data_IF_177783989034
#
_entry.id   IF_177783989034
#
_cell.length_a   1.000
_cell.length_b   1.000
_cell.length_c   1.000
_cell.angle_alpha   90.00
_cell.angle_beta   90.00
_cell.angle_gamma   90.00
#
_symmetry.space_group_name_H-M   'P 1'
#
loop_
_entity.id
_entity.type
_entity.pdbx_description
1 polymer ?
#
# COMPACT_ATOMS: atom_id res chain seq x y z
N UNK A 1 -21.14 -2.81 13.53
CA UNK A 1 -20.52 -1.85 12.63
C UNK A 1 -19.71 -0.83 13.31
N UNK A 2 -18.81 -0.60 13.34
CA UNK A 2 -17.93 0.55 14.33
C UNK A 2 -18.27 2.10 13.69
N UNK A 3 -17.93 2.96 14.60
CA UNK A 3 -18.17 3.97 14.41
C UNK A 3 -17.05 4.95 13.14
N UNK A 4 -17.76 6.25 13.02
CA UNK A 4 -17.19 6.89 11.95
C UNK A 4 -15.62 7.23 12.81
N UNK A 5 -15.45 7.66 13.86
CA UNK A 5 -14.86 7.91 14.97
C UNK A 5 -13.69 6.54 15.20
N UNK A 6 -14.25 5.63 15.34
CA UNK A 6 -13.08 4.46 15.14
C UNK A 6 -13.01 4.08 13.76
N UNK A 7 -13.35 3.65 12.94
CA UNK A 7 -12.87 3.93 11.39
C UNK A 7 -11.26 4.67 10.89
N UNK A 8 -12.02 6.05 11.56
CA UNK A 8 -10.57 7.28 11.57
C UNK A 8 -9.68 6.75 12.06
N UNK A 9 -9.73 6.11 13.09
CA UNK A 9 -8.84 5.94 14.36
C UNK A 9 -7.93 4.43 13.50
N UNK A 10 -8.57 3.81 13.18
CA UNK A 10 -8.24 2.41 12.68
C UNK A 10 -7.25 2.68 11.75
N UNK A 11 -7.68 3.24 10.49
CA UNK A 11 -7.03 3.44 9.30
C UNK A 11 -5.66 4.61 9.53
N UNK A 12 -5.34 5.71 10.86
CA UNK A 12 -4.96 6.51 11.07
C UNK A 12 -3.45 5.47 11.40
N UNK A 13 -3.84 4.62 12.58
CA UNK A 13 -3.14 3.93 13.03
C UNK A 13 -2.53 2.42 12.30
N UNK A 14 -3.45 1.72 11.56
CA UNK A 14 -2.97 0.57 11.33
C UNK A 14 -2.87 0.41 9.77
N UNK A 15 -3.24 1.65 8.96
CA UNK A 15 -2.94 1.97 7.83
C UNK A 15 -1.84 2.61 7.00
N UNK A 16 -2.06 3.80 7.80
CA UNK A 16 -1.33 4.71 7.56
C UNK A 16 0.08 5.15 8.02
N UNK A 17 0.00 4.89 9.43
CA UNK A 17 0.90 5.50 10.65
C UNK A 17 1.62 3.43 10.88
N UNK A 18 1.22 2.97 10.39
CA UNK A 18 2.38 1.51 10.12
C UNK A 18 3.48 1.69 9.64
N UNK A 19 3.55 2.89 8.64
CA UNK A 19 4.43 3.04 7.65
C UNK A 19 5.58 3.79 8.50
N UNK A 20 5.17 4.01 9.49
CA UNK A 20 6.43 5.21 10.33
C UNK A 20 7.00 3.92 11.46
N UNK A 21 6.68 3.14 11.36
CA UNK A 21 7.89 1.66 11.87
C UNK A 21 9.34 1.41 10.75
N UNK A 22 10.73 1.50 11.78
CA UNK A 22 11.89 1.15 11.09
C UNK A 22 12.04 -0.23 10.32
N UNK A 23 11.33 -1.05 11.65
CA UNK A 23 11.41 -2.12 11.21
C UNK A 23 10.39 -2.91 10.02
N UNK A 24 9.70 -2.16 9.36
CA UNK A 24 8.21 -1.75 8.24
C UNK A 24 9.72 -2.45 7.30
N UNK A 25 10.61 -1.38 7.09
CA UNK A 25 11.63 -1.90 5.66
C UNK A 25 12.34 -2.75 5.53
N UNK A 26 12.61 -3.42 6.94
CA UNK A 26 13.36 -4.40 6.58
C UNK A 26 12.20 -5.76 6.24
N UNK A 27 11.28 -5.83 6.96
CA UNK A 27 10.07 -6.45 6.78
C UNK A 27 9.75 -6.72 5.30
N UNK A 28 9.36 -5.71 4.58
CA UNK A 28 9.22 -5.58 2.87
C UNK A 28 10.20 -5.80 2.31
N UNK A 29 11.72 -5.76 3.01
CA UNK A 29 12.57 -6.34 1.93
C UNK A 29 12.79 -8.09 2.32
N UNK A 30 12.42 -8.68 3.19
CA UNK A 30 12.38 -9.37 4.05
C UNK A 30 11.65 -11.13 3.00
N UNK A 31 10.19 -10.34 3.09
CA UNK A 31 9.06 -10.23 2.51
C UNK A 31 9.45 -10.84 0.80
N UNK A 32 9.66 -9.57 0.10
CA UNK A 32 10.39 -10.10 -1.36
C UNK A 32 11.35 -10.98 -1.18
N UNK A 33 12.15 -10.88 -0.47
CA UNK A 33 13.47 -11.96 -0.70
C UNK A 33 12.69 -13.54 -0.25
N UNK A 34 11.87 -13.37 0.38
CA UNK A 34 11.43 -15.01 1.07
C UNK A 34 10.20 -15.36 -0.73
N UNK A 35 9.03 -14.69 -1.08
CA UNK A 35 8.71 -14.17 -2.25
C UNK A 35 8.72 -13.63 -3.25
N UNK A 36 10.01 -13.91 -4.24
CA UNK A 36 10.28 -12.67 -4.90
C UNK A 36 8.91 -12.54 -6.09
N UNK A 37 8.24 -13.42 -6.68
CA UNK A 37 7.27 -13.56 -7.50
C UNK A 37 5.55 -12.74 -6.86
N UNK A 38 5.65 -12.44 -5.86
CA UNK A 38 4.28 -12.01 -4.89
C UNK A 38 3.85 -10.55 -5.82
N UNK A 39 2.78 -10.28 -5.92
CA UNK A 39 2.40 -9.06 -6.05
C UNK A 39 3.29 -7.58 -5.39
N UNK A 40 3.92 -6.78 -5.70
CA UNK A 40 4.66 -5.72 -5.27
C UNK A 40 6.26 -6.15 -4.96
N UNK A 41 6.26 -7.72 -5.25
CA UNK A 41 7.32 -7.69 -4.50
C UNK A 41 8.99 -6.99 -5.12
N UNK A 42 9.04 -6.04 -6.28
CA UNK A 42 9.68 -5.10 -6.40
C UNK A 42 10.08 -4.29 -5.86
N UNK A 43 9.00 -3.89 -4.81
CA UNK A 43 9.91 -3.03 -3.71
C UNK A 43 10.37 -2.73 -2.98
N UNK A 44 10.85 -4.60 -2.64
CA UNK A 44 12.01 -4.67 -1.71
C UNK A 44 13.31 -4.39 -2.47
N UNK A 45 13.52 -4.98 -4.19
CA UNK A 45 15.20 -4.94 -4.36
C UNK A 45 15.33 -3.17 -4.41
N UNK A 46 13.61 -2.64 -4.56
CA UNK A 46 14.19 -0.85 -4.79
C UNK A 46 14.69 -0.59 -3.74
N UNK A 47 14.17 -1.07 -2.75
CA UNK A 47 14.23 -0.29 -1.15
C UNK A 47 15.68 -0.50 -0.88
N UNK A 48 16.38 -1.80 -1.13
CA UNK A 48 17.35 -2.40 -0.77
C UNK A 48 18.67 -1.14 -1.81
N UNK A 49 18.43 -0.63 -2.85
CA UNK A 49 19.30 0.32 -3.81
C UNK A 49 19.17 1.75 -3.25
N UNK A 50 17.75 2.22 -2.56
CA UNK A 50 17.42 3.21 -2.02
C UNK A 50 18.36 3.22 -0.51
N UNK A 51 18.39 2.63 0.22
CA UNK A 51 19.16 2.27 1.46
C UNK A 51 20.86 2.07 0.92
N UNK A 52 21.09 1.29 -0.14
CA UNK A 52 22.70 1.15 -0.28
C UNK A 52 23.30 2.78 -0.44
N UNK A 53 22.34 3.44 -1.55
CA UNK A 53 23.02 4.52 -1.77
C UNK A 53 22.81 6.03 -0.55
N UNK A 54 22.77 5.36 1.02
CA UNK A 54 22.68 6.49 1.80
C UNK A 54 21.66 6.89 1.98
N UNK A 55 20.04 6.97 1.78
CA UNK A 55 18.89 7.55 2.12
C UNK A 55 18.78 6.85 3.17
N UNK A 56 18.06 8.11 4.25
CA UNK A 56 17.57 8.07 5.71
C UNK A 56 16.13 7.13 5.69
N UNK A 57 16.34 6.30 6.20
CA UNK A 57 15.33 5.17 6.50
C UNK A 57 14.32 5.79 6.49
N UNK A 58 14.22 7.01 7.26
CA UNK A 58 13.45 7.74 8.10
C UNK A 58 12.68 8.52 6.62
N UNK A 59 13.05 9.44 6.06
CA UNK A 59 12.62 9.77 4.85
C UNK A 59 12.15 9.05 4.00
N UNK A 60 12.63 7.57 3.78
CA UNK A 60 11.56 6.42 3.21
C UNK A 60 10.22 6.13 3.62
N UNK A 61 10.59 6.34 5.21
CA UNK A 61 9.10 5.73 5.56
C UNK A 61 7.98 7.47 5.37
N UNK A 62 8.50 8.21 5.51
CA UNK A 62 7.53 9.54 5.33
C UNK A 62 7.05 9.42 4.21
N UNK A 63 7.88 8.95 3.09
CA UNK A 63 6.60 8.74 1.66
C UNK A 63 6.24 7.77 1.36
N UNK A 64 6.20 6.85 2.11
CA UNK A 64 5.61 5.76 2.34
C UNK A 64 3.91 5.79 3.25
N UNK A 65 4.53 6.13 4.42
CA UNK A 65 2.86 7.62 4.99
C UNK A 65 2.62 8.44 4.44
N UNK A 66 2.46 8.65 3.73
CA UNK A 66 2.58 9.91 2.79
C UNK A 66 1.40 9.05 1.31
N UNK A 67 1.95 8.57 0.95
CA UNK A 67 1.47 7.64 -0.06
C UNK A 67 0.16 6.48 0.43
N UNK A 68 0.76 6.01 1.79
CA UNK A 68 -0.70 5.69 2.41
C UNK A 68 -1.79 6.07 2.97
N UNK A 69 -1.60 7.47 2.77
CA UNK A 69 -2.75 8.65 3.53
C UNK A 69 -3.62 9.09 2.37
N UNK A 70 -2.50 9.21 1.20
CA UNK A 70 -3.43 10.07 0.00
C UNK A 70 -3.94 8.34 -0.75
N UNK A 71 -3.66 7.48 -0.43
CA UNK A 71 -4.10 5.68 -1.03
C UNK A 71 -5.46 6.11 -0.75
N UNK A 72 -5.74 6.32 1.03
CA UNK A 72 -6.47 5.76 1.98
C UNK A 72 -7.91 7.01 1.47
N UNK A 73 -7.43 8.15 1.16
CA UNK A 73 -8.29 9.35 0.93
C UNK A 73 -8.65 9.38 -0.03
N UNK A 74 -7.87 9.39 -1.52
CA UNK A 74 -8.46 8.74 -2.51
C UNK A 74 -9.28 7.73 -2.67
N UNK A 75 -8.85 6.39 -2.37
CA UNK A 75 -10.23 5.83 -2.04
C UNK A 75 -11.71 6.09 -1.16
N UNK A 76 -11.79 6.57 -0.31
CA UNK A 76 -12.48 7.06 0.49
C UNK A 76 -13.57 7.95 -0.67
N UNK A 77 -12.86 8.89 -1.11
CA UNK A 77 -13.20 10.38 -1.79
C UNK A 77 -13.60 9.37 -3.61
N UNK A 78 -13.44 8.41 -3.85
CA UNK A 78 -13.37 7.78 -4.61
C UNK A 78 -14.93 6.75 -4.73
N UNK A 79 -15.14 6.34 -3.56
CA UNK A 79 -16.67 5.57 -2.98
C UNK A 79 -17.38 6.49 -2.85
N UNK A 80 -17.14 8.03 -2.66
CA UNK A 80 -18.27 9.03 -2.89
C UNK A 80 -18.51 9.69 -3.92
N UNK A 81 -17.37 9.62 -4.85
CA UNK A 81 -17.55 9.93 -6.26
C UNK A 81 -16.38 10.00 -7.27
N UNK A 82 -16.37 9.19 -8.30
CA UNK A 82 -17.53 8.62 -8.90
C UNK A 82 -18.56 7.61 -8.39
N UNK A 83 -17.97 6.84 -7.03
CA UNK A 83 -18.77 5.88 -6.13
C UNK A 83 -18.48 4.76 -7.75
N UNK A 84 -19.80 3.46 -7.09
CA UNK A 84 -20.32 2.77 -7.65
C UNK A 84 -21.92 2.29 -7.61
N UNK A 85 -21.98 1.63 -8.73
CA UNK A 85 -23.75 1.35 -9.20
C UNK A 85 -24.45 0.43 -7.30
N UNK A 86 -25.55 1.27 -6.97
CA UNK A 86 -26.15 0.75 -5.66
C UNK A 86 -24.87 0.49 -4.53
N UNK A 87 -23.73 1.45 -4.06
CA UNK A 87 -22.72 1.47 -3.57
C UNK A 87 -21.93 0.15 -3.28
N UNK A 88 -22.06 -0.30 -4.22
CA UNK A 88 -21.57 -1.86 -4.54
C UNK A 88 -19.83 -1.88 -3.93
N UNK A 89 -19.76 -1.28 -2.83
CA UNK A 89 -18.00 -1.63 -2.39
C UNK A 89 -17.76 -2.30 -1.65
N UNK A 90 -18.62 -3.59 -1.13
CA UNK A 90 -18.27 -4.62 -0.23
C UNK A 90 -17.53 -5.90 -1.21
N UNK A 91 -16.20 -6.39 -1.28
CA UNK A 91 -15.16 -7.03 -1.51
C UNK A 91 -14.34 -6.90 -2.73
N UNK A 92 -14.80 -5.25 -2.97
CA UNK A 92 -13.41 -4.48 -3.43
C UNK A 92 -12.67 -4.92 -3.67
N UNK A 93 -11.70 -4.85 -2.55
CA UNK A 93 -10.00 -5.35 -2.21
C UNK A 93 -9.87 -6.14 -2.76
N UNK A 94 -10.63 -7.75 -2.65
CA UNK A 94 -10.28 -8.76 -3.66
C UNK A 94 -10.10 -8.92 -5.09
N UNK A 95 -11.07 -7.82 -5.73
CA UNK A 95 -10.90 -7.58 -7.18
C UNK A 95 -9.97 -6.64 -7.77
N UNK A 96 -9.14 -5.71 -6.85
CA UNK A 96 -8.42 -4.60 -6.60
C UNK A 96 -7.03 -5.08 -7.78
N UNK A 97 -6.91 -6.53 -6.97
CA UNK A 97 -5.17 -7.02 -7.79
C UNK A 97 -5.63 -7.37 -8.50
N UNK A 98 -6.56 -8.27 -9.01
CA UNK A 98 -6.85 -8.90 -10.15
C UNK A 98 -7.43 -8.13 -11.74
N UNK A 99 -7.67 -6.65 -11.33
CA UNK A 99 -7.83 -5.68 -12.24
C UNK A 99 -6.57 -4.64 -12.16
N UNK A 100 -5.21 -5.04 -11.90
CA UNK A 100 -3.92 -4.36 -12.19
C UNK A 100 -4.10 -4.43 -14.13
N UNK A 101 -3.82 -3.15 -14.18
CA UNK A 101 -4.31 -3.00 -15.82
C UNK A 101 -2.84 -3.72 -16.52
N UNK A 102 -1.82 -4.06 -16.22
CA UNK A 102 -0.68 -4.87 -16.85
C UNK A 102 -1.23 -5.91 -17.08
N UNK A 103 -2.18 -6.70 -16.37
CA UNK A 103 -2.97 -8.00 -16.69
C UNK A 103 -1.64 -9.17 -15.44
N UNK A 104 -0.57 -8.58 -14.69
CA UNK A 104 0.24 -9.26 -14.09
C UNK A 104 -0.25 -9.57 -12.77
N UNK A 105 -1.30 -9.00 -12.24
CA UNK A 105 -1.68 -8.78 -10.75
C UNK A 105 -0.76 -8.19 -9.86
N UNK A 106 -0.02 -7.26 -10.30
CA UNK A 106 0.58 -6.50 -9.07
C UNK A 106 2.39 -7.29 -9.14
N UNK A 107 2.48 -8.55 -10.17
CA UNK A 107 3.61 -9.15 -9.84
C UNK A 107 4.92 -8.23 -10.93
N UNK A 108 6.22 -8.53 -10.06
CA UNK A 108 7.26 -7.77 -10.60
C UNK A 108 7.06 -7.36 -11.91
N UNK A 109 7.40 -6.17 -12.45
CA UNK A 109 7.47 -5.71 -13.98
C UNK A 109 5.92 -5.35 -14.17
N UNK A 110 5.06 -5.38 -13.34
CA UNK A 110 3.80 -4.86 -13.68
C UNK A 110 3.80 -3.38 -13.97
N UNK A 111 4.94 -2.71 -12.97
CA UNK A 111 4.83 -0.99 -13.27
C UNK A 111 5.86 -0.68 -14.47
N UNK A 112 5.49 -1.74 -15.34
CA UNK A 112 6.66 -1.81 -16.93
C UNK A 112 6.37 -1.12 -18.12
#
# INVERSE_FOLDING_TARGET
MSTREELLAHLWAEVINIQLRPDGLAQVIAHAKQRPDDPLADSGPALERLLALGADPRDICLLMRNTAYEAVFSTLYAIGDPGVDGNDVFMLHEDLLSADPSGMEGRPGSAS
#
